data_IF_670745169417
#
_entry.id   IF_670745169417
#
_cell.length_a   1.000
_cell.length_b   1.000
_cell.length_c   1.000
_cell.angle_alpha   90.00
_cell.angle_beta   90.00
_cell.angle_gamma   90.00
#
_symmetry.space_group_name_H-M   'P 1'
#
loop_
_entity.id
_entity.type
_entity.pdbx_description
1 polymer ?
#
# COMPACT_ATOMS: atom_id res chain seq x y z
N UNK A 1 9.47 9.16 13.70
CA UNK A 1 9.52 8.25 13.01
C UNK A 1 10.69 7.23 12.81
N UNK A 2 11.90 7.83 12.99
CA UNK A 2 13.20 6.92 12.97
C UNK A 2 13.01 5.62 13.26
N UNK A 3 12.32 5.07 14.30
CA UNK A 3 12.36 3.42 14.60
C UNK A 3 11.37 3.10 13.88
N UNK A 4 10.86 2.87 12.96
CA UNK A 4 9.64 2.23 11.68
C UNK A 4 10.77 2.08 10.89
N UNK A 5 11.84 2.36 9.96
CA UNK A 5 12.81 2.30 9.49
C UNK A 5 13.85 1.37 10.04
N UNK A 6 14.13 1.68 11.16
CA UNK A 6 15.52 1.23 11.79
C UNK A 6 15.07 -0.74 12.20
N UNK A 7 13.50 -1.00 13.03
CA UNK A 7 12.49 -1.35 12.92
C UNK A 7 12.56 -2.73 11.56
N UNK A 8 12.33 -2.56 10.85
CA UNK A 8 12.17 -2.99 9.24
C UNK A 8 14.01 -3.24 9.04
N UNK A 9 14.81 -2.43 8.93
CA UNK A 9 16.37 -2.86 8.74
C UNK A 9 16.56 -3.66 9.13
N UNK A 10 16.49 -3.82 10.58
CA UNK A 10 16.66 -4.82 11.71
C UNK A 10 16.09 -5.88 11.79
N UNK A 11 14.42 -6.18 11.06
CA UNK A 11 14.03 -7.16 10.68
C UNK A 11 14.52 -8.20 9.28
N UNK A 12 14.78 -7.47 8.45
CA UNK A 12 15.49 -7.77 7.18
C UNK A 12 16.98 -8.26 7.88
N UNK A 13 17.88 -7.58 8.52
CA UNK A 13 18.92 -8.42 8.73
C UNK A 13 18.70 -9.70 9.28
N UNK A 14 17.58 -9.70 9.86
CA UNK A 14 17.58 -11.51 10.99
C UNK A 14 16.75 -12.24 10.02
N UNK A 15 16.27 -11.47 8.76
CA UNK A 15 15.85 -12.79 8.07
C UNK A 15 17.31 -13.27 6.61
N UNK A 16 18.58 -12.49 7.04
CA UNK A 16 19.47 -12.57 5.81
C UNK A 16 20.52 -13.22 6.82
N UNK A 17 20.77 -13.08 8.27
CA UNK A 17 21.29 -14.26 9.09
C UNK A 17 21.36 -15.64 8.78
N UNK A 18 19.92 -15.70 8.94
CA UNK A 18 18.94 -17.04 8.68
C UNK A 18 19.04 -17.61 7.63
N UNK A 19 18.83 -16.87 6.37
CA UNK A 19 18.77 -17.26 4.99
C UNK A 19 20.06 -16.06 4.10
N UNK A 20 20.77 -16.24 3.90
CA UNK A 20 21.88 -15.10 2.96
C UNK A 20 21.74 -14.64 1.98
N UNK A 21 20.88 -15.90 1.09
CA UNK A 21 20.50 -16.04 -0.06
C UNK A 21 19.19 -15.13 -0.56
N UNK A 22 18.57 -15.05 0.27
CA UNK A 22 17.03 -14.96 0.50
C UNK A 22 16.92 -13.68 -0.58
N UNK A 23 16.16 -13.74 -1.58
CA UNK A 23 15.49 -12.39 -2.19
C UNK A 23 13.99 -12.03 -1.36
N UNK A 24 14.60 -10.47 -0.49
CA UNK A 24 13.77 -9.93 -0.20
C UNK A 24 12.80 -9.05 -0.75
N UNK A 25 11.85 -8.81 -0.60
CA UNK A 25 11.08 -8.03 -1.22
C UNK A 25 9.85 -6.91 0.16
N UNK A 26 9.94 -6.07 0.13
CA UNK A 26 9.37 -4.82 1.04
C UNK A 26 8.30 -4.22 -0.30
N UNK A 27 6.91 -5.00 0.58
CA UNK A 27 5.30 -4.54 0.40
C UNK A 27 4.84 -3.32 0.42
N UNK A 28 4.99 -1.93 -0.20
CA UNK A 28 3.81 -0.80 0.19
C UNK A 28 2.55 -1.09 0.35
N UNK A 29 2.26 0.40 1.08
CA UNK A 29 0.71 -0.09 1.02
C UNK A 29 0.35 1.02 -0.04
N UNK A 30 -0.95 0.79 -0.30
CA UNK A 30 -1.45 1.64 -1.49
C UNK A 30 -1.72 3.46 -0.99
N UNK A 31 -2.05 4.28 -1.93
CA UNK A 31 -2.50 5.03 -1.41
C UNK A 31 -4.25 5.36 -0.62
N UNK A 32 -4.46 5.93 0.62
CA UNK A 32 -5.82 5.65 0.98
C UNK A 32 -6.46 7.33 1.14
N UNK A 33 -5.86 7.94 -0.47
CA UNK A 33 -6.47 9.31 -0.07
C UNK A 33 -7.24 9.67 -1.43
N UNK A 34 -7.35 11.28 -1.36
CA UNK A 34 -8.14 11.31 -2.73
C UNK A 34 -7.03 12.44 -3.55
N UNK A 35 -5.77 12.48 -2.92
CA UNK A 35 -4.91 13.73 -3.66
C UNK A 35 -5.22 14.69 -3.15
N UNK A 36 -6.12 15.12 -2.37
CA UNK A 36 -6.37 16.65 -1.73
C UNK A 36 -6.07 16.45 -0.57
N UNK A 37 -5.80 15.62 0.91
CA UNK A 37 -5.60 15.68 1.72
C UNK A 37 -7.38 15.24 2.86
N UNK A 38 -8.07 14.77 1.63
CA UNK A 38 -9.06 13.79 2.21
C UNK A 38 -9.12 11.92 2.13
N UNK A 39 -9.98 11.79 2.97
CA UNK A 39 -9.94 10.41 3.51
C UNK A 39 -11.34 9.82 2.24
N UNK A 40 -11.63 8.99 2.15
CA UNK A 40 -12.67 8.21 1.71
C UNK A 40 -13.36 7.39 2.49
N UNK A 41 -14.24 7.69 3.45
CA UNK A 41 -14.93 6.53 4.92
C UNK A 41 -15.81 6.06 4.13
N UNK A 42 -16.46 6.26 3.30
CA UNK A 42 -17.58 5.99 2.43
C UNK A 42 -17.59 5.38 0.63
N UNK A 43 -17.38 4.48 0.03
CA UNK A 43 -17.34 4.51 -1.32
C UNK A 43 -18.66 3.39 -1.42
N UNK A 44 -19.93 3.85 -1.78
CA UNK A 44 -21.36 3.01 -1.96
C UNK A 44 -21.85 3.41 -3.07
N UNK A 45 -22.19 2.97 -3.59
CA UNK A 45 -23.39 2.93 -4.93
C UNK A 45 -22.81 3.99 -5.79
N UNK A 46 -21.37 3.88 -6.03
CA UNK A 46 -20.74 4.87 -7.10
C UNK A 46 -20.87 6.37 -6.72
N UNK A 47 -20.98 6.65 -5.13
CA UNK A 47 -21.13 7.93 -4.26
C UNK A 47 -19.69 7.56 -3.41
N UNK A 48 -18.93 8.41 -3.90
CA UNK A 48 -17.41 8.56 -2.57
C UNK A 48 -17.67 9.27 -1.96
N UNK A 49 -17.72 9.20 -0.72
CA UNK A 49 -17.61 10.30 1.11
C UNK A 49 -15.91 11.11 0.53
N UNK A 50 -15.87 12.37 1.14
CA UNK A 50 -14.26 12.97 0.88
C UNK A 50 -14.31 13.85 2.68
N UNK A 51 -13.64 13.09 3.38
CA UNK A 51 -13.89 13.44 4.64
C UNK A 51 -11.99 13.72 5.11
N UNK A 52 -12.07 15.39 4.94
CA UNK A 52 -10.66 16.06 5.14
C UNK A 52 -10.09 15.84 6.34
N UNK A 53 -9.14 15.08 6.29
CA UNK A 53 -7.98 14.08 7.17
C UNK A 53 -6.68 13.92 6.68
N UNK A 54 -5.93 15.26 6.54
CA UNK A 54 -4.64 15.15 6.15
C UNK A 54 -3.49 14.38 6.56
N UNK A 55 -3.55 13.98 8.08
CA UNK A 55 -2.98 13.37 8.56
C UNK A 55 -2.82 11.71 8.01
N UNK A 56 -3.87 11.33 7.15
CA UNK A 56 -3.48 10.03 6.17
C UNK A 56 -2.12 10.07 5.40
N UNK A 57 -2.86 10.99 4.28
CA UNK A 57 -1.76 12.12 3.63
C UNK A 57 0.05 11.82 4.31
N UNK A 58 -0.26 12.22 5.26
CA UNK A 58 1.30 12.21 6.07
C UNK A 58 2.22 11.03 5.79
N UNK A 59 0.79 10.37 6.86
CA UNK A 59 1.76 9.27 7.11
C UNK A 59 1.98 7.88 6.59
N UNK A 60 0.87 8.51 5.32
CA UNK A 60 1.50 7.13 3.94
C UNK A 60 2.75 7.72 3.28
N UNK A 61 2.94 8.51 2.90
CA UNK A 61 4.33 9.13 2.64
C UNK A 61 5.30 8.71 3.30
N UNK A 62 5.29 9.28 4.58
CA UNK A 62 6.57 8.71 5.78
C UNK A 62 6.59 7.13 5.95
N UNK A 63 5.61 6.43 5.79
CA UNK A 63 5.67 5.29 5.26
C UNK A 63 6.51 4.51 4.61
N UNK A 64 6.11 5.21 3.32
CA UNK A 64 6.34 4.74 1.94
C UNK A 64 7.57 5.05 1.61
N UNK A 65 8.28 6.55 2.03
CA UNK A 65 9.67 6.33 2.08
C UNK A 65 10.76 5.52 2.97
N UNK A 66 10.43 5.23 4.40
CA UNK A 66 11.00 4.53 4.83
C UNK A 66 10.98 2.96 4.46
N UNK A 67 9.64 2.65 4.01
CA UNK A 67 9.82 1.52 3.08
C UNK A 67 10.87 1.35 2.34
N UNK A 68 10.85 2.52 1.91
CA UNK A 68 12.12 2.57 0.02
C UNK A 68 13.21 3.09 1.00
N UNK A 69 13.40 3.68 1.95
CA UNK A 69 15.04 4.01 2.40
C UNK A 69 15.36 2.30 3.15
N UNK A 70 14.59 1.63 3.69
CA UNK A 70 14.97 0.35 4.26
C UNK A 70 15.51 -0.13 3.67
N UNK A 71 14.25 -0.52 1.97
CA UNK A 71 15.12 -1.21 1.14
C UNK A 71 16.10 -1.05 0.19
N UNK A 72 16.98 0.44 -0.16
CA UNK A 72 17.75 0.54 -0.02
C UNK A 72 18.77 0.41 0.61
N UNK A 73 18.90 0.53 1.93
CA UNK A 73 20.16 0.50 3.65
C UNK A 73 20.51 -1.21 3.22
N UNK A 74 19.06 -1.88 2.85
CA UNK A 74 18.99 -3.18 3.09
C UNK A 74 20.12 -4.26 1.71
N UNK A 75 19.75 -3.20 0.74
CA UNK A 75 19.79 -4.13 -0.32
C UNK A 75 18.53 -5.00 -1.02
N UNK A 76 17.35 -4.65 -0.62
CA UNK A 76 15.99 -5.52 -0.64
C UNK A 76 15.30 -4.66 -1.89
N UNK A 77 14.66 -5.63 -2.23
CA UNK A 77 13.33 -4.79 -3.27
C UNK A 77 12.40 -3.98 -2.91
N UNK A 78 11.71 -2.65 -3.19
CA UNK A 78 10.41 -2.09 -3.15
C UNK A 78 9.70 -1.76 -4.17
N UNK A 79 8.36 -2.93 -3.61
CA UNK A 79 7.04 -2.27 -4.12
C UNK A 79 6.31 -1.14 -4.00
N UNK A 80 6.15 -0.44 -5.00
CA UNK A 80 5.83 1.10 -4.36
C UNK A 80 4.37 0.93 -4.57
N UNK A 81 3.37 0.20 -3.91
CA UNK A 81 1.58 0.56 -4.54
C UNK A 81 1.17 1.57 -4.41
N UNK A 82 1.63 2.31 -3.44
CA UNK A 82 1.18 3.95 -3.42
C UNK A 82 0.75 4.54 -5.09
N UNK A 83 2.01 4.18 -5.97
CA UNK A 83 2.12 4.90 -7.17
C UNK A 83 1.40 3.89 -8.14
N UNK A 84 0.89 2.50 -7.66
CA UNK A 84 0.25 1.59 -8.42
C UNK A 84 -1.21 1.74 -8.35
N UNK A 85 -1.62 1.91 -7.23
CA UNK A 85 -3.16 2.18 -6.51
C UNK A 85 -3.29 3.40 -6.03
N UNK A 86 -3.74 4.56 -6.73
CA UNK A 86 -4.51 5.63 -6.07
C UNK A 86 -5.20 6.17 -7.22
N UNK A 87 -5.88 7.63 -6.57
CA UNK A 87 -7.14 7.78 -7.23
C UNK A 87 -6.28 8.31 -8.44
N UNK A 88 -5.64 8.50 -8.97
CA UNK A 88 -5.11 9.12 -10.60
C UNK A 88 -5.27 7.52 -11.13
N UNK A 89 -4.72 6.39 -11.00
CA UNK A 89 -4.92 4.72 -11.18
C UNK A 89 -6.15 4.37 -11.66
N UNK A 90 -7.13 5.16 -10.91
CA UNK A 90 -8.70 5.02 -10.77
C UNK A 90 -8.27 3.59 -9.25
N UNK A 91 -7.63 3.35 -9.00
CA UNK A 91 -7.24 1.66 -8.30
C UNK A 91 -7.87 1.59 -6.45
N UNK A 92 -7.42 3.26 -6.37
CA UNK A 92 -8.14 2.67 -4.23
C UNK A 92 -8.98 3.10 -4.00
N UNK A 93 -9.54 3.02 -2.90
CA UNK A 93 -10.51 2.82 -2.05
C UNK A 93 -11.45 4.40 -2.26
N UNK A 94 -10.71 5.54 -2.75
CA UNK A 94 -11.41 7.03 -3.10
C UNK A 94 -12.20 7.09 -4.82
N UNK A 95 -11.88 5.60 -5.39
CA UNK A 95 -12.00 5.88 -7.16
C UNK A 95 -13.18 4.91 -7.11
N UNK A 96 -14.12 5.87 -8.02
CA UNK A 96 -15.58 5.35 -8.48
C UNK A 96 -15.58 4.18 -9.11
N UNK A 97 -14.21 3.56 -9.00
CA UNK A 97 -13.93 2.44 -10.15
C UNK A 97 -14.55 0.81 -9.38
N UNK A 98 -15.48 0.29 -10.45
CA UNK A 98 -15.95 -0.91 -9.71
C UNK A 98 -15.10 -1.92 -9.74
N UNK A 99 -13.72 -1.92 -10.10
CA UNK A 99 -12.54 -2.60 -10.19
C UNK A 99 -11.45 -2.38 -9.12
N UNK A 100 -11.80 -1.13 -8.22
CA UNK A 100 -11.01 -0.83 -7.44
C UNK A 100 -10.32 -1.55 -6.84
N UNK A 101 -9.02 -1.63 -6.18
CA UNK A 101 -8.26 -2.79 -5.51
C UNK A 101 -7.81 -2.09 -3.92
N UNK A 102 -7.75 -0.79 -3.84
CA UNK A 102 -8.20 -0.61 -2.36
C UNK A 102 -9.54 -0.52 -1.73
N UNK A 103 -9.89 -0.84 -0.70
CA UNK A 103 -11.61 -0.34 -0.56
C UNK A 103 -11.43 0.68 0.65
N UNK A 104 -13.05 1.17 0.52
CA UNK A 104 -12.45 2.65 1.56
C UNK A 104 -13.30 1.85 2.79
N UNK A 105 -13.52 2.91 4.17
CA UNK A 105 -13.68 2.17 5.34
C UNK A 105 -15.23 1.77 5.26
N UNK A 106 -16.16 2.21 4.69
CA UNK A 106 -17.63 1.89 4.13
C UNK A 106 -17.52 1.55 2.29
N UNK A 107 -17.51 -0.22 2.25
CA UNK A 107 -17.23 0.21 1.15
C UNK A 107 -18.49 -1.01 0.02
N UNK A 108 -18.55 -1.05 -1.40
CA UNK A 108 -19.85 -2.06 -1.78
C UNK A 108 -19.08 -2.93 -2.82
N UNK A 109 -17.81 -2.96 -2.67
CA UNK A 109 -16.73 -3.72 -3.42
C UNK A 109 -16.88 -5.43 -3.20
N UNK A 110 -16.29 -6.28 -3.36
CA UNK A 110 -16.17 -7.80 -2.67
C UNK A 110 -15.57 -7.80 -1.78
N UNK A 111 -15.34 -8.82 -0.69
CA UNK A 111 -14.45 -8.92 0.06
C UNK A 111 -13.55 -7.38 0.56
N UNK A 112 -13.97 -6.92 1.12
CA UNK A 112 -13.80 -5.86 1.95
C UNK A 112 -13.47 -5.64 2.85
N UNK A 113 -12.05 -5.48 3.72
CA UNK A 113 -11.93 -5.04 5.23
C UNK A 113 -11.39 -3.46 4.94
N UNK A 114 -12.30 -2.77 5.84
CA UNK A 114 -12.02 -1.25 5.90
C UNK A 114 -10.43 -0.60 6.20
N UNK A 115 -10.30 0.42 4.78
CA UNK A 115 -8.98 0.93 4.50
C UNK A 115 -7.80 -0.94 4.10
N UNK A 116 -8.43 -1.93 3.26
CA UNK A 116 -7.55 -2.63 2.90
C UNK A 116 -7.68 -3.23 1.74
N UNK A 117 -7.63 -4.29 1.13
CA UNK A 117 -7.74 -4.42 -0.64
C UNK A 117 -8.97 -5.37 -0.43
N UNK A 118 -9.18 -5.19 -1.84
CA UNK A 118 -10.54 -5.76 -2.07
C UNK A 118 -10.11 -7.44 -3.02
N UNK A 119 -11.00 -8.25 -3.35
CA UNK A 119 -10.23 -9.24 -4.02
C UNK A 119 -9.51 -9.24 -5.18
N UNK A 120 -9.62 -7.97 -5.93
CA UNK A 120 -8.79 -7.78 -7.38
C UNK A 120 -7.58 -7.36 -6.54
N UNK A 121 -7.84 -6.24 -5.41
CA UNK A 121 -6.12 -5.47 -5.09
C UNK A 121 -5.79 -6.99 -4.28
N UNK A 122 -5.99 -7.92 -3.62
CA UNK A 122 -5.36 -9.33 -3.09
C UNK A 122 -4.70 -9.71 -4.67
N UNK A 123 -5.24 -10.24 -5.59
CA UNK A 123 -5.08 -10.35 -6.74
C UNK A 123 -3.80 -10.32 -7.83
N UNK A 124 -3.94 -9.03 -7.28
CA UNK A 124 -3.32 -7.55 -7.93
C UNK A 124 -1.74 -7.69 -7.36
N UNK A 125 -1.83 -7.43 -6.14
CA UNK A 125 -0.99 -7.64 -5.27
C UNK A 125 0.22 -8.81 -5.16
N UNK A 126 -1.04 -9.90 -5.32
CA UNK A 126 0.22 -11.74 -5.82
C UNK A 126 0.78 -11.13 -6.60
N UNK A 127 -0.16 -11.14 -8.02
CA UNK A 127 0.75 -10.96 -8.93
C UNK A 127 2.41 -10.31 -9.24
N UNK A 128 2.21 -8.77 -8.49
CA UNK A 128 3.21 -7.74 -8.48
C UNK A 128 4.49 -8.66 -8.06
N UNK A 129 4.09 -9.07 -6.57
CA UNK A 129 4.89 -9.73 -5.66
C UNK A 129 5.84 -11.31 -6.74
N UNK A 130 5.17 -11.81 -7.53
CA UNK A 130 5.02 -12.72 -8.64
C UNK A 130 5.87 -12.00 -9.29
N UNK A 131 5.94 -11.46 -10.53
CA UNK A 131 6.44 -10.53 -10.90
C UNK A 131 7.84 -9.83 -10.58
N UNK A 132 7.96 -9.44 -9.39
CA UNK A 132 9.07 -9.00 -9.07
C UNK A 132 10.17 -10.16 -8.24
N UNK A 133 9.69 -11.35 -8.10
CA UNK A 133 10.79 -12.36 -7.37
C UNK A 133 11.40 -13.15 -8.74
N UNK A 134 10.83 -12.79 -9.77
CA UNK A 134 11.02 -13.81 -10.76
C UNK A 134 11.54 -12.73 -12.12
N UNK A 135 11.88 -11.93 -11.76
CA UNK A 135 12.50 -10.74 -12.37
C UNK A 135 14.50 -11.08 -11.75
#
# INVERSE_FOLDING_TARGET
>A
MERFNEAMVGAINRIKETAPSAKVIILGIPDETDGFNHTCGSNLLNVTSHWYFPLVAYYQDEIREQQRRAAADTNSEFLDMVAEISVESGKNGCSNDPGRYGASIADDASHKLAGHLTDAGHVYYAKRITETYFS
#
